data_IF_708284946658
#
_entry.id   IF_708284946658
#
_cell.length_a   1.000
_cell.length_b   1.000
_cell.length_c   1.000
_cell.angle_alpha   90.00
_cell.angle_beta   90.00
_cell.angle_gamma   90.00
#
_symmetry.space_group_name_H-M   'P 1'
#
loop_
_entity.id
_entity.type
_entity.pdbx_description
1 polymer ?
#
# COMPACT_ATOMS: atom_id res chain seq x y z
N UNK A 1 17.28 19.34 16.40
CA UNK A 1 15.93 19.06 16.69
C UNK A 1 15.17 17.23 15.98
N UNK A 2 14.48 17.19 17.13
CA UNK A 2 13.79 15.55 16.32
C UNK A 2 12.48 15.82 15.49
N UNK A 3 12.73 14.54 14.23
CA UNK A 3 11.31 14.90 13.72
C UNK A 3 11.45 13.34 13.66
N UNK A 4 10.21 13.12 13.40
CA UNK A 4 9.49 11.39 13.18
C UNK A 4 8.21 11.79 12.30
N UNK A 5 8.45 10.28 11.10
CA UNK A 5 7.54 10.48 10.32
C UNK A 5 7.12 8.98 10.54
N UNK A 6 5.71 8.35 10.13
CA UNK A 6 5.03 6.95 9.75
C UNK A 6 4.83 7.32 8.51
N UNK A 7 5.52 6.07 7.98
CA UNK A 7 4.92 5.65 6.22
C UNK A 7 4.41 4.63 6.58
N UNK A 8 2.62 4.38 6.00
CA UNK A 8 2.09 3.02 5.99
C UNK A 8 1.96 3.27 4.63
N UNK A 9 2.44 2.10 4.43
CA UNK A 9 2.12 1.78 2.26
C UNK A 9 0.66 0.98 2.37
N UNK A 10 0.02 0.72 3.33
CA UNK A 10 -0.96 0.22 3.02
C UNK A 10 -2.43 1.59 2.59
N UNK A 11 -2.07 2.72 3.67
CA UNK A 11 -2.93 3.60 2.93
C UNK A 11 -2.18 4.60 2.34
N UNK A 12 -0.97 4.37 2.01
CA UNK A 12 -0.50 5.21 0.99
C UNK A 12 -0.15 6.79 1.51
N UNK A 13 0.15 6.67 2.73
CA UNK A 13 0.55 7.99 3.84
C UNK A 13 1.97 7.88 4.24
N UNK A 14 2.00 9.35 4.54
CA UNK A 14 3.38 10.09 5.49
C UNK A 14 2.81 10.83 6.76
N UNK A 15 3.15 10.09 7.83
CA UNK A 15 2.37 11.16 8.81
C UNK A 15 3.35 11.53 9.78
N UNK A 16 3.19 12.92 10.16
CA UNK A 16 4.47 13.05 10.79
C UNK A 16 3.81 12.99 12.43
N UNK A 17 4.67 12.19 13.00
CA UNK A 17 4.55 11.49 14.46
C UNK A 17 5.09 12.18 15.90
N UNK A 18 4.91 12.10 16.87
CA UNK A 18 5.87 12.42 17.61
C UNK A 18 6.15 11.14 18.35
N UNK A 19 8.06 11.23 19.39
CA UNK A 19 8.39 10.35 19.20
C UNK A 19 8.46 9.03 18.81
N UNK A 20 8.74 9.08 17.45
CA UNK A 20 8.37 7.82 16.88
C UNK A 20 9.49 6.65 16.69
N UNK A 21 10.60 7.31 17.60
CA UNK A 21 11.52 5.64 18.02
C UNK A 21 10.88 5.28 19.16
N UNK A 22 10.99 5.70 20.30
CA UNK A 22 10.15 5.56 21.57
C UNK A 22 8.76 4.97 21.50
N UNK A 23 7.89 5.44 20.42
CA UNK A 23 6.31 4.27 20.20
C UNK A 23 6.62 3.53 18.81
N UNK A 24 7.45 3.26 18.14
CA UNK A 24 8.19 2.66 17.04
C UNK A 24 7.18 1.08 16.88
N UNK A 25 7.36 0.42 18.37
CA UNK A 25 6.80 -0.90 18.86
C UNK A 25 5.22 -0.33 18.61
N UNK A 26 4.96 0.18 18.99
CA UNK A 26 3.42 0.52 19.25
C UNK A 26 2.63 0.97 17.67
N UNK A 27 3.19 1.85 16.84
CA UNK A 27 3.31 2.06 15.32
C UNK A 27 3.68 1.26 14.35
N UNK A 28 4.19 0.30 14.60
CA UNK A 28 4.58 -0.61 13.75
C UNK A 28 3.69 -2.17 14.13
N UNK A 29 2.91 -2.00 15.05
CA UNK A 29 2.09 -3.45 15.90
C UNK A 29 2.63 -4.49 16.47
N UNK A 30 4.55 -4.51 15.68
CA UNK A 30 5.36 -5.71 16.62
C UNK A 30 6.52 -4.88 17.64
N UNK A 31 7.00 -5.85 18.59
CA UNK A 31 8.27 -5.80 19.28
C UNK A 31 9.59 -5.98 18.39
N UNK A 32 9.52 -6.70 17.07
CA UNK A 32 10.81 -7.17 16.35
C UNK A 32 10.88 -6.55 15.62
N UNK A 33 12.14 -5.47 15.66
CA UNK A 33 12.24 -4.13 14.71
C UNK A 33 13.31 -4.16 14.28
N UNK A 34 13.43 -3.72 13.30
CA UNK A 34 14.92 -3.66 12.54
C UNK A 34 15.26 -2.22 12.22
N UNK A 35 16.43 -1.59 12.31
CA UNK A 35 16.76 0.01 12.39
C UNK A 35 17.99 0.10 10.98
N UNK A 36 17.59 0.23 10.01
CA UNK A 36 18.36 0.73 8.87
C UNK A 36 18.90 2.51 9.45
N UNK A 37 20.17 2.90 9.77
CA UNK A 37 20.75 3.87 9.42
C UNK A 37 20.97 4.46 8.02
N UNK A 38 20.55 5.31 7.67
CA UNK A 38 20.53 5.86 6.61
C UNK A 38 21.38 7.05 6.62
N UNK A 39 21.85 7.73 7.44
CA UNK A 39 23.09 8.61 7.83
C UNK A 39 22.67 8.79 9.50
N UNK A 40 24.52 8.93 9.69
CA UNK A 40 24.62 9.37 10.99
C UNK A 40 26.33 10.21 11.11
N UNK A 41 26.62 11.35 12.06
CA UNK A 41 27.74 12.13 11.96
C UNK A 41 28.49 11.38 12.17
N UNK A 42 29.66 11.20 12.17
CA UNK A 42 31.13 10.88 12.07
C UNK A 42 31.42 10.74 14.09
N UNK A 43 30.93 12.29 14.25
CA UNK A 43 31.56 13.19 15.38
C UNK A 43 30.35 13.12 16.56
N UNK A 44 29.42 13.04 16.04
CA UNK A 44 28.30 13.34 17.04
C UNK A 44 27.04 12.37 16.55
N UNK A 45 27.07 11.45 17.79
CA UNK A 45 25.91 9.63 17.77
C UNK A 45 24.89 10.51 17.69
N UNK A 46 24.57 11.66 18.03
CA UNK A 46 22.86 12.24 18.24
C UNK A 46 22.61 12.46 17.51
N UNK A 47 23.73 12.82 16.32
CA UNK A 47 23.05 12.99 14.82
C UNK A 47 22.99 12.10 13.99
N UNK A 48 21.51 11.69 13.58
CA UNK A 48 21.12 10.50 12.69
C UNK A 48 19.87 10.69 12.15
N UNK A 49 19.94 10.10 11.04
CA UNK A 49 18.43 9.43 10.48
C UNK A 49 18.70 8.07 10.08
N UNK A 50 17.25 7.81 11.12
CA UNK A 50 17.24 6.28 10.80
C UNK A 50 15.98 5.81 10.15
N UNK A 51 15.73 4.51 10.30
CA UNK A 51 14.40 4.27 9.40
C UNK A 51 14.16 2.97 10.43
N UNK A 52 13.02 2.75 11.17
CA UNK A 52 12.72 2.02 11.74
C UNK A 52 11.52 1.08 11.19
N UNK A 53 11.46 -0.48 11.17
CA UNK A 53 10.43 -1.59 10.35
C UNK A 53 10.40 -2.63 11.24
N UNK A 54 9.23 -3.21 11.16
CA UNK A 54 9.21 -4.60 11.29
C UNK A 54 10.44 -5.42 10.98
N UNK A 55 11.01 -6.49 11.65
CA UNK A 55 12.05 -7.22 10.84
C UNK A 55 11.44 -8.29 10.51
N UNK A 56 11.63 -8.65 9.52
CA UNK A 56 10.46 -9.58 8.68
C UNK A 56 11.26 -10.79 8.43
N UNK A 57 12.28 -11.03 8.86
CA UNK A 57 13.13 -12.37 9.14
C UNK A 57 13.28 -13.14 10.41
N UNK A 58 12.11 -12.42 11.41
CA UNK A 58 12.16 -12.71 12.67
C UNK A 58 10.81 -12.86 13.01
N UNK A 59 9.83 -12.42 12.13
CA UNK A 59 8.96 -12.56 12.38
C UNK A 59 8.21 -13.93 11.58
N UNK A 60 7.07 -14.41 12.39
CA UNK A 60 6.24 -15.75 11.85
C UNK A 60 5.55 -15.93 10.33
N UNK A 61 5.00 -14.51 10.46
CA UNK A 61 4.38 -14.33 9.33
C UNK A 61 4.83 -12.69 9.05
N UNK A 62 4.35 -12.34 7.74
CA UNK A 62 4.78 -11.36 7.20
C UNK A 62 3.63 -9.80 8.03
N UNK A 63 3.77 -9.12 8.48
CA UNK A 63 2.77 -8.50 8.95
C UNK A 63 2.20 -7.26 7.99
N UNK A 64 2.91 -7.11 6.55
CA UNK A 64 2.06 -6.63 5.39
C UNK A 64 2.18 -7.36 4.03
N UNK A 65 1.59 -7.45 3.21
CA UNK A 65 2.27 -7.73 1.82
C UNK A 65 2.66 -6.54 1.10
N UNK A 66 1.94 -5.43 1.24
CA UNK A 66 2.96 -4.14 0.69
C UNK A 66 4.14 -3.45 1.32
N UNK A 67 4.57 -2.57 0.81
CA UNK A 67 5.75 -1.97 0.86
C UNK A 67 5.94 -0.60 -0.51
N UNK A 68 7.30 -0.32 0.23
CA UNK A 68 7.36 0.78 -0.45
C UNK A 68 8.96 1.18 -0.83
N UNK A 69 9.71 2.31 -1.65
CA UNK A 69 11.00 2.30 -1.53
C UNK A 69 11.05 3.89 -0.95
N UNK A 70 12.20 3.75 -0.03
CA UNK A 70 12.68 5.01 0.18
C UNK A 70 13.55 5.32 -0.38
N UNK A 71 13.77 6.48 -0.78
CA UNK A 71 15.06 7.05 -1.91
C UNK A 71 15.73 8.21 -0.95
N UNK A 72 16.91 8.38 -0.96
CA UNK A 72 17.26 9.46 0.04
C UNK A 72 18.92 9.83 -0.41
N UNK A 73 18.66 10.52 -0.33
CA UNK A 73 20.32 11.09 -0.90
C UNK A 73 20.75 11.86 0.23
N UNK A 74 22.70 11.75 0.14
CA UNK A 74 23.28 12.11 0.80
C UNK A 74 24.67 12.36 0.33
N UNK A 75 24.79 13.83 0.75
CA UNK A 75 26.68 13.80 -0.02
C UNK A 75 26.17 13.75 -1.74
N UNK A 76 25.39 13.67 -2.63
CA UNK A 76 24.69 13.86 -3.78
C UNK A 76 25.03 12.09 -4.47
N UNK A 77 24.78 11.57 -3.28
CA UNK A 77 25.11 10.20 -3.72
C UNK A 77 23.37 9.80 -3.07
N UNK A 78 22.20 9.28 -4.19
CA UNK A 78 21.31 9.25 -4.17
C UNK A 78 21.32 7.25 -4.04
N UNK A 79 20.82 7.10 -2.66
CA UNK A 79 20.00 5.29 -1.87
C UNK A 79 18.72 5.41 -1.88
N UNK A 80 18.53 3.86 -2.23
CA UNK A 80 17.32 3.30 -2.07
C UNK A 80 17.24 2.17 -0.88
N UNK A 81 16.28 1.94 -0.16
CA UNK A 81 16.02 1.09 0.69
C UNK A 81 14.10 0.58 0.20
N UNK A 82 14.38 -0.67 0.59
CA UNK A 82 12.68 -1.49 -0.16
C UNK A 82 12.83 -2.06 1.38
N UNK A 83 11.54 -1.23 2.00
CA UNK A 83 10.83 -1.80 2.83
C UNK A 83 9.25 -2.37 2.95
N UNK A 84 9.22 -3.71 3.28
CA UNK A 84 7.93 -4.28 3.69
C UNK A 84 7.15 -3.91 4.80
N UNK A 85 5.64 -3.72 4.31
CA UNK A 85 5.70 -2.95 6.24
C UNK A 85 5.47 -1.90 5.97
N UNK A 86 4.74 -0.78 7.32
CA UNK A 86 5.07 -0.13 7.88
C UNK A 86 6.83 0.33 8.33
N UNK A 87 7.00 1.65 8.55
CA UNK A 87 8.25 2.16 8.87
C UNK A 87 7.71 3.62 9.78
N UNK A 88 8.75 3.78 10.57
CA UNK A 88 9.12 4.91 11.30
C UNK A 88 10.20 5.69 11.18
N UNK A 89 10.53 6.68 9.99
CA UNK A 89 11.43 7.46 10.09
C UNK A 89 11.62 8.42 10.96
N UNK A 90 13.26 8.43 11.40
CA UNK A 90 13.69 9.12 12.83
C UNK A 90 14.65 10.44 11.87
N UNK A 91 14.73 11.44 12.61
CA UNK A 91 15.80 12.31 11.85
C UNK A 91 16.36 12.81 12.97
N UNK A 92 17.44 12.73 13.71
CA UNK A 92 17.56 13.65 15.20
C UNK A 92 19.02 14.51 14.97
N UNK A 93 19.28 15.51 15.70
CA UNK A 93 20.46 16.18 16.01
C UNK A 93 21.09 17.35 14.96
N UNK A 94 22.43 17.58 14.37
CA UNK A 94 22.35 18.50 13.70
C UNK A 94 22.87 17.78 12.21
N UNK A 95 22.03 18.13 11.59
CA UNK A 95 21.76 17.30 9.89
C UNK A 95 22.34 18.27 9.20
N UNK A 96 23.10 17.90 8.29
CA UNK A 96 23.13 18.46 6.54
C UNK A 96 22.41 18.89 6.06
N UNK A 97 22.84 20.43 5.38
CA UNK A 97 21.00 21.32 5.17
C UNK A 97 20.79 19.80 4.03
N UNK A 98 21.57 19.45 2.69
CA UNK A 98 21.41 18.62 2.39
C UNK A 98 20.29 17.30 1.96
N UNK A 99 20.77 16.66 3.58
CA UNK A 99 19.95 16.00 4.39
C UNK A 99 18.72 16.50 5.04
N UNK A 100 18.63 17.78 5.83
CA UNK A 100 17.94 18.11 6.68
C UNK A 100 16.14 18.49 5.35
N UNK A 101 16.52 19.34 4.34
CA UNK A 101 15.92 19.51 3.21
C UNK A 101 14.69 18.20 3.39
N UNK A 102 15.48 17.26 3.32
CA UNK A 102 14.89 15.60 2.48
C UNK A 102 13.53 15.15 4.00
N UNK A 103 13.75 16.03 5.15
CA UNK A 103 13.06 15.35 6.05
C UNK A 103 12.64 16.39 6.79
N UNK A 104 12.38 17.77 6.06
CA UNK A 104 12.21 18.59 6.86
C UNK A 104 10.32 18.70 7.16
N UNK A 105 9.76 18.13 5.82
CA UNK A 105 8.36 18.01 6.05
C UNK A 105 7.93 17.30 5.27
N UNK A 106 6.30 17.04 5.68
CA UNK A 106 5.51 15.04 5.10
C UNK A 106 5.79 15.50 3.83
N UNK A 107 5.94 16.16 3.12
CA UNK A 107 6.13 16.24 1.71
C UNK A 107 7.58 16.35 1.56
N UNK A 108 8.00 16.43 1.98
CA UNK A 108 9.27 16.55 1.63
C UNK A 108 9.68 14.83 1.32
N UNK A 109 9.35 14.17 2.52
CA UNK A 109 9.34 12.47 2.89
C UNK A 109 8.68 11.55 1.58
N UNK A 110 7.37 12.20 1.57
CA UNK A 110 6.53 12.06 0.32
C UNK A 110 6.97 11.92 -1.04
N UNK A 111 8.23 13.06 -1.58
CA UNK A 111 8.60 12.76 -2.55
C UNK A 111 9.39 11.76 -2.76
N UNK A 112 10.12 11.69 -1.31
CA UNK A 112 11.13 10.33 -1.04
C UNK A 112 10.69 9.22 -1.28
N UNK A 113 9.22 8.94 -0.92
CA UNK A 113 8.41 7.76 -1.03
C UNK A 113 7.74 7.21 -2.33
N UNK A 114 8.00 6.14 -2.92
CA UNK A 114 7.50 5.21 -3.84
C UNK A 114 6.68 4.04 -3.12
N UNK A 115 5.24 3.76 -3.19
CA UNK A 115 5.02 3.31 -2.52
C UNK A 115 4.31 1.77 -3.64
N UNK A 116 4.85 1.00 -3.08
CA UNK A 116 4.46 -0.22 -3.82
C UNK A 116 3.04 -0.69 -3.79
N UNK A 117 2.27 -0.16 -4.74
CA UNK A 117 0.92 -0.80 -4.98
C UNK A 117 0.95 -2.26 -5.33
N UNK A 118 0.41 -2.91 -4.90
CA UNK A 118 -0.53 -4.46 -5.63
C UNK A 118 -1.68 -4.01 -6.17
N UNK A 119 -1.26 -3.89 -7.20
CA UNK A 119 -2.93 -3.76 -8.36
C UNK A 119 -3.56 -5.60 -7.92
N UNK A 120 -4.48 -5.18 -7.72
CA UNK A 120 -5.46 -6.14 -7.70
C UNK A 120 -5.71 -6.70 -9.02
N UNK A 121 -4.76 -7.38 -9.10
CA UNK A 121 -5.03 -8.56 -10.72
C UNK A 121 -6.12 -9.42 -10.66
N UNK A 122 -6.97 -9.22 -9.74
CA UNK A 122 -7.91 -9.87 -9.13
C UNK A 122 -9.57 -9.63 -9.13
N UNK A 123 -9.68 -8.47 -10.50
CA UNK A 123 -10.99 -8.15 -10.64
C UNK A 123 -10.99 -7.98 -12.14
N UNK A 124 -10.46 -8.47 -12.93
CA UNK A 124 -10.54 -8.35 -14.21
C UNK A 124 -10.53 -9.81 -15.02
N UNK A 125 -11.41 -10.86 -13.86
CA UNK A 125 -11.58 -12.21 -15.03
C UNK A 125 -12.88 -11.96 -14.62
N UNK A 126 -13.94 -12.20 -15.81
CA UNK A 126 -15.21 -12.62 -15.82
C UNK A 126 -16.64 -11.75 -16.13
N UNK A 127 -15.87 -10.80 -16.73
CA UNK A 127 -17.01 -9.65 -17.80
C UNK A 127 -16.65 -9.76 -19.34
N UNK A 128 -15.76 -10.90 -19.89
CA UNK A 128 -15.60 -11.18 -20.50
C UNK A 128 -15.88 -12.68 -21.83
N UNK A 129 -16.85 -13.29 -21.25
CA UNK A 129 -17.23 -14.46 -21.94
C UNK A 129 -18.33 -14.08 -22.98
N UNK A 130 -17.38 -14.25 -24.44
CA UNK A 130 -18.62 -14.15 -25.54
C UNK A 130 -19.86 -14.79 -25.79
N UNK A 131 -20.65 -15.39 -24.88
CA UNK A 131 -21.95 -15.98 -24.29
C UNK A 131 -23.15 -15.33 -23.89
N UNK A 132 -23.10 -14.46 -23.20
CA UNK A 132 -24.37 -13.71 -22.99
C UNK A 132 -24.44 -12.40 -23.42
N UNK A 133 -24.30 -12.83 -25.28
CA UNK A 133 -25.13 -11.91 -25.61
C UNK A 133 -26.21 -12.29 -25.29
N UNK A 134 -27.18 -11.42 -24.16
CA UNK A 134 -28.56 -12.10 -23.79
C UNK A 134 -28.97 -11.03 -25.14
N UNK A 135 -30.00 -11.29 -26.59
CA UNK A 135 -30.50 -11.19 -27.29
C UNK A 135 -31.26 -10.22 -27.23
N UNK A 136 -31.61 -8.85 -27.32
CA UNK A 136 -32.86 -8.25 -27.25
C UNK A 136 -34.22 -8.69 -27.76
N UNK A 137 -35.49 -9.37 -26.82
CA UNK A 137 -36.56 -9.82 -26.91
C UNK A 137 -36.88 -8.87 -28.30
N UNK A 138 -37.55 -9.77 -29.10
CA UNK A 138 -37.98 -9.64 -30.65
C UNK A 138 -39.10 -10.71 -30.13
N UNK A 139 -40.39 -10.64 -29.70
CA UNK A 139 -41.61 -11.65 -29.83
C UNK A 139 -42.42 -10.89 -30.72
N UNK A 140 -42.25 -11.73 -32.04
CA UNK A 140 -42.41 -11.67 -33.69
C UNK A 140 -44.10 -12.42 -33.14
N UNK A 141 -45.02 -11.66 -33.23
CA UNK A 141 -46.59 -12.46 -33.78
C UNK A 141 -46.49 -13.14 -34.91
N UNK A 142 -46.79 -14.23 -34.59
CA UNK A 142 -46.90 -15.10 -35.81
C UNK A 142 -48.37 -15.72 -35.36
N UNK A 143 -49.11 -15.61 -36.33
CA UNK A 143 -50.40 -15.70 -36.08
C UNK A 143 -50.34 -17.52 -36.88
N UNK A 144 -50.84 -18.08 -36.31
CA UNK A 144 -51.45 -19.85 -37.16
C UNK A 144 -52.64 -19.78 -36.86
N UNK A 145 -53.30 -19.89 -38.11
CA UNK A 145 -54.83 -20.53 -38.36
C UNK A 145 -54.89 -21.62 -38.08
N UNK A 146 -56.34 -22.34 -37.89
CA UNK A 146 -56.82 -23.73 -38.40
C UNK A 146 -56.19 -24.95 -37.14
N UNK A 147 -57.13 -25.89 -37.07
CA UNK A 147 -59.02 -26.10 -37.19
C UNK A 147 -58.50 -27.36 -36.55
N UNK A 148 -59.79 -27.95 -35.72
CA UNK A 148 -60.26 -28.93 -35.29
C UNK A 148 -59.43 -30.17 -34.53
N UNK A 149 -60.13 -30.51 -34.36
CA UNK A 149 -61.74 -31.58 -33.87
C UNK A 149 -61.51 -32.45 -32.61
N UNK A 150 -62.42 -32.59 -31.62
CA UNK A 150 -62.91 -34.28 -31.20
C UNK A 150 -62.04 -34.13 -29.71
N UNK A 151 -63.28 -34.86 -29.24
CA UNK A 151 -63.54 -35.97 -27.82
C UNK A 151 -63.32 -35.54 -26.39
N UNK A 152 -64.64 -34.96 -25.99
CA UNK A 152 -65.10 -36.33 -24.47
C UNK A 152 -64.95 -36.05 -23.50
N UNK A 153 -65.79 -35.62 -22.77
CA UNK A 153 -65.87 -36.20 -21.18
C UNK A 153 -64.53 -35.90 -20.28
N UNK A 154 -65.64 -34.94 -18.89
CA UNK A 154 -66.74 -35.26 -17.91
C UNK A 154 -66.57 -34.04 -17.35
N UNK A 155 -67.97 -34.26 -16.37
CA UNK A 155 -68.01 -33.37 -14.78
C UNK A 155 -68.00 -32.40 -14.10
N UNK A 156 -69.22 -32.08 -14.23
CA UNK A 156 -70.09 -31.73 -13.23
C UNK A 156 -71.36 -30.63 -13.23
#
# INVERSE_FOLDING_TARGET
>A
MFRSYLIDPLSCTVTKVREGFDRAEQLLGTDRLDVATLWTASFDPHSSVNLVSADEATLDEPLSETGFSLFFTCHGTRKEWQITGKAVLVAGGDIPTDIAEQVDTVASVERAVEFKLQMEAEVVAWTEHPQFSNGRAGVRRAQVKNERSDHRKSGS
#
